data_IF_777413744527
#
_entry.id   IF_777413744527
#
_cell.length_a   1.000
_cell.length_b   1.000
_cell.length_c   1.000
_cell.angle_alpha   90.00
_cell.angle_beta   90.00
_cell.angle_gamma   90.00
#
_symmetry.space_group_name_H-M   'P 1'
#
loop_
_entity.id
_entity.type
_entity.pdbx_description
1 polymer ?
#
# COMPACT_ATOMS: atom_id res chain seq x y z
N UNK A 1 -32.80 -44.09 18.44
CA UNK A 1 -31.16 -43.97 19.12
C UNK A 1 -30.14 -43.37 17.69
N UNK A 2 -29.73 -42.36 17.58
CA UNK A 2 -29.17 -41.77 16.66
C UNK A 2 -28.69 -40.78 16.68
N UNK A 3 -27.78 -39.96 17.70
CA UNK A 3 -27.61 -38.36 18.08
C UNK A 3 -26.99 -37.65 17.23
N UNK A 4 -27.48 -35.95 16.41
CA UNK A 4 -26.82 -35.50 16.94
C UNK A 4 -24.99 -35.17 15.93
N UNK A 5 -24.56 -34.55 15.36
CA UNK A 5 -23.67 -33.89 15.31
C UNK A 5 -23.73 -32.56 14.25
N UNK A 6 -25.08 -31.49 14.91
CA UNK A 6 -24.79 -30.06 14.55
C UNK A 6 -23.49 -29.48 14.11
N UNK A 7 -22.54 -29.61 13.47
CA UNK A 7 -21.32 -28.55 13.08
C UNK A 7 -21.59 -27.16 13.62
N UNK A 8 -22.19 -26.82 14.58
CA UNK A 8 -21.66 -25.55 14.72
C UNK A 8 -19.99 -25.19 14.25
N UNK A 9 -19.76 -24.22 13.46
CA UNK A 9 -18.78 -23.76 13.04
C UNK A 9 -18.84 -22.33 14.03
N UNK A 10 -18.71 -22.55 15.12
CA UNK A 10 -18.13 -20.88 15.77
C UNK A 10 -16.79 -20.24 15.31
N UNK A 11 -17.37 -19.29 14.61
CA UNK A 11 -16.50 -18.38 14.26
C UNK A 11 -15.82 -17.66 15.22
N UNK A 12 -14.55 -18.19 15.58
CA UNK A 12 -13.37 -17.75 16.43
C UNK A 12 -12.56 -16.80 15.94
N UNK A 13 -11.85 -15.77 16.76
CA UNK A 13 -11.69 -13.91 15.87
C UNK A 13 -10.41 -14.50 15.40
N UNK A 14 -9.89 -15.63 15.17
CA UNK A 14 -8.62 -15.55 14.89
C UNK A 14 -7.65 -16.18 13.85
N UNK A 15 -8.83 -16.74 12.71
CA UNK A 15 -8.48 -17.33 11.61
C UNK A 15 -8.22 -16.27 10.14
N UNK A 16 -7.33 -15.09 10.75
CA UNK A 16 -6.79 -14.68 9.50
C UNK A 16 -6.01 -14.73 8.68
N UNK A 17 -6.01 -16.18 7.86
CA UNK A 17 -4.85 -16.69 7.55
C UNK A 17 -4.69 -17.60 6.38
N UNK A 18 -6.83 -17.61 5.69
CA UNK A 18 -6.43 -18.86 4.46
C UNK A 18 -6.95 -17.82 3.48
N UNK A 19 -8.00 -16.69 3.34
CA UNK A 19 -7.83 -15.82 2.15
C UNK A 19 -7.32 -15.01 1.91
N UNK A 20 -7.15 -14.39 0.35
CA UNK A 20 -7.05 -13.07 0.35
C UNK A 20 -7.71 -11.87 0.54
N UNK A 21 -7.10 -10.77 1.31
CA UNK A 21 -7.98 -10.05 1.15
C UNK A 21 -8.25 -9.16 -0.35
N UNK A 22 -9.81 -9.18 0.07
CA UNK A 22 -11.24 -9.04 -1.09
C UNK A 22 -10.67 -7.82 -1.98
N UNK A 23 -9.88 -6.90 -1.03
CA UNK A 23 -9.97 -5.84 -2.17
C UNK A 23 -8.13 -5.05 -2.00
N UNK A 24 -7.59 -4.30 -2.56
CA UNK A 24 -6.17 -2.93 -2.04
C UNK A 24 -6.23 -2.39 -1.03
N UNK A 25 -7.41 -2.04 -0.38
CA UNK A 25 -7.24 -1.43 0.60
C UNK A 25 -7.57 -2.19 1.94
N UNK A 26 -8.18 -3.80 1.85
CA UNK A 26 -7.69 -4.18 3.24
C UNK A 26 -6.63 -4.91 3.12
N UNK A 27 -5.82 -5.14 2.22
CA UNK A 27 -4.42 -5.31 1.97
C UNK A 27 -3.83 -4.54 2.82
N UNK A 28 -3.85 -3.09 2.58
CA UNK A 28 -3.35 -2.24 2.86
C UNK A 28 -3.73 -2.10 4.62
N UNK A 29 -4.57 -2.45 5.33
CA UNK A 29 -4.70 -2.30 6.67
C UNK A 29 -3.77 -3.21 7.42
N UNK A 30 -3.41 -3.90 6.53
CA UNK A 30 -2.25 -4.63 7.19
C UNK A 30 -0.91 -4.41 7.46
N UNK A 31 -0.99 -3.48 6.66
CA UNK A 31 0.32 -2.65 6.73
C UNK A 31 0.70 -1.60 7.18
N UNK A 32 1.45 -1.27 8.69
CA UNK A 32 1.55 0.08 9.39
C UNK A 32 2.42 0.47 9.14
N UNK A 33 3.93 -0.03 8.51
CA UNK A 33 5.24 0.40 7.94
C UNK A 33 5.95 -0.58 6.80
N UNK A 34 6.50 0.06 6.43
CA UNK A 34 7.40 -0.29 4.84
C UNK A 34 7.50 -1.74 5.15
N UNK A 35 7.83 -2.45 6.49
CA UNK A 35 8.69 -3.33 6.38
C UNK A 35 7.25 -4.83 6.71
N UNK A 36 6.44 -4.13 7.44
CA UNK A 36 5.65 -4.94 7.49
C UNK A 36 5.39 -5.76 5.80
N UNK A 37 5.71 -5.21 4.82
CA UNK A 37 5.25 -6.09 3.67
C UNK A 37 5.70 -7.07 3.33
N UNK A 38 7.11 -7.21 4.16
CA UNK A 38 7.68 -8.84 4.39
C UNK A 38 7.04 -9.92 4.82
N UNK A 39 6.40 -9.03 6.30
CA UNK A 39 5.53 -9.91 7.10
C UNK A 39 3.96 -10.50 6.66
N UNK A 40 3.29 -9.63 6.08
CA UNK A 40 2.35 -9.63 5.42
C UNK A 40 2.45 -11.09 4.28
N UNK A 41 1.81 -12.29 4.53
CA UNK A 41 1.65 -12.95 3.31
C UNK A 41 1.61 -12.85 2.31
N UNK A 42 0.40 -12.14 1.61
CA UNK A 42 -0.08 -11.27 0.91
C UNK A 42 -0.04 -10.63 0.02
N UNK A 43 0.86 -9.25 1.29
CA UNK A 43 1.60 -8.61 0.26
C UNK A 43 2.78 -8.61 -0.17
N UNK A 44 3.27 -10.08 0.06
CA UNK A 44 4.59 -10.67 -0.26
C UNK A 44 4.05 -11.06 -1.69
N UNK A 45 3.58 -12.03 -1.43
CA UNK A 45 2.81 -12.75 -2.90
C UNK A 45 2.27 -11.61 -4.26
N UNK A 46 1.63 -10.74 -3.95
CA UNK A 46 1.21 -10.01 -4.77
C UNK A 46 2.45 -8.70 -5.12
N UNK A 47 3.48 -8.51 -4.36
CA UNK A 47 4.40 -7.82 -4.47
C UNK A 47 5.43 -8.88 -5.71
N UNK A 48 5.88 -10.13 -5.47
CA UNK A 48 5.96 -11.31 -6.52
C UNK A 48 5.17 -11.20 -7.53
N UNK A 49 3.95 -11.04 -7.82
CA UNK A 49 3.49 -11.29 -8.56
C UNK A 49 3.63 -10.04 -9.49
N UNK A 50 3.81 -8.30 -8.75
CA UNK A 50 3.85 -7.53 -9.71
C UNK A 50 5.32 -7.28 -10.58
N UNK A 51 6.50 -8.12 -9.49
CA UNK A 51 7.63 -8.30 -10.12
C UNK A 51 7.44 -9.18 -11.74
N UNK A 52 7.00 -10.27 -11.15
CA UNK A 52 6.84 -11.05 -12.64
C UNK A 52 6.09 -10.97 -13.56
N UNK A 53 4.56 -10.26 -13.58
CA UNK A 53 3.91 -10.01 -14.47
C UNK A 53 3.88 -8.39 -14.84
N UNK A 54 3.78 -7.17 -14.30
CA UNK A 54 3.74 -5.42 -14.27
C UNK A 54 4.73 -4.99 -13.35
N UNK A 55 6.32 -5.43 -13.97
CA UNK A 55 7.61 -4.59 -12.77
C UNK A 55 7.33 -3.35 -12.71
N UNK A 56 6.47 -2.11 -13.58
CA UNK A 56 6.47 -1.03 -13.44
C UNK A 56 5.65 -0.37 -12.47
N UNK A 57 4.91 -1.16 -11.60
CA UNK A 57 4.00 -1.44 -10.64
C UNK A 57 4.18 -1.13 -9.12
N UNK A 58 5.57 -2.09 -9.03
CA UNK A 58 6.03 -2.56 -7.83
C UNK A 58 6.57 -1.33 -7.24
N UNK A 59 7.05 -0.34 -7.68
CA UNK A 59 7.20 1.27 -7.05
C UNK A 59 6.30 1.70 -6.74
N UNK A 60 5.64 1.78 -7.74
CA UNK A 60 3.68 2.50 -7.35
C UNK A 60 3.11 1.92 -6.16
N UNK A 61 2.99 0.59 -5.41
CA UNK A 61 3.17 -0.41 -4.37
C UNK A 61 3.84 0.51 -3.77
N UNK A 62 4.80 0.38 -3.53
CA UNK A 62 5.82 0.78 -2.44
C UNK A 62 5.31 2.30 -1.80
N UNK A 63 5.01 3.25 -3.35
CA UNK A 63 4.75 5.06 -3.18
C UNK A 63 3.44 4.76 -2.32
N UNK A 64 2.37 3.56 -2.28
CA UNK A 64 0.94 3.74 -1.90
C UNK A 64 1.13 3.03 -0.66
N UNK A 65 2.50 2.55 0.10
CA UNK A 65 2.19 2.14 1.24
C UNK A 65 2.85 3.17 1.90
N UNK A 66 4.18 3.94 1.89
CA UNK A 66 4.59 4.85 2.17
C UNK A 66 3.59 5.96 2.66
N UNK A 67 2.74 6.34 1.39
CA UNK A 67 1.62 7.67 1.94
C UNK A 67 0.74 6.94 3.20
N UNK A 68 0.22 5.88 3.19
CA UNK A 68 -0.37 5.19 4.02
C UNK A 68 0.13 4.99 5.46
N UNK A 69 1.65 4.87 5.62
CA UNK A 69 2.17 4.85 6.97
C UNK A 69 2.17 6.83 6.87
N UNK A 70 2.26 7.68 6.14
CA UNK A 70 2.22 8.93 6.19
C UNK A 70 0.53 9.41 6.62
N UNK A 71 -0.25 9.40 6.27
CA UNK A 71 -1.84 8.88 6.85
C UNK A 71 -1.75 8.79 7.93
N UNK A 72 -1.23 7.50 8.48
CA UNK A 72 -1.25 7.07 9.39
C UNK A 72 -1.04 8.32 10.69
N UNK A 73 0.47 9.13 10.32
CA UNK A 73 1.50 9.90 11.17
C UNK A 73 1.04 11.08 10.93
N UNK A 74 -0.79 11.54 9.87
CA UNK A 74 -1.57 12.82 10.29
C UNK A 74 -2.09 11.85 11.00
N UNK A 75 -2.97 11.48 11.10
CA UNK A 75 -4.03 11.02 11.69
C UNK A 75 -3.80 10.91 13.45
N UNK A 76 -2.71 10.78 13.77
CA UNK A 76 -1.99 10.24 15.27
C UNK A 76 -2.22 11.78 15.13
N UNK A 77 -1.31 13.12 14.86
CA UNK A 77 -1.05 14.01 15.08
C UNK A 77 -2.53 14.76 15.32
N UNK A 78 -3.69 14.70 14.84
CA UNK A 78 -4.96 15.04 14.61
C UNK A 78 -5.62 14.48 16.37
N UNK A 79 -5.00 13.12 16.38
CA UNK A 79 -5.55 12.70 17.53
C UNK A 79 -4.89 12.77 19.10
N UNK A 80 -3.28 13.40 18.65
CA UNK A 80 -2.52 13.94 19.95
C UNK A 80 -2.94 14.88 20.55
N UNK A 81 -3.24 14.53 21.78
CA UNK A 81 -4.16 15.54 22.99
C UNK A 81 -2.69 16.31 24.08
N UNK A 82 -2.68 17.62 23.79
CA UNK A 82 -1.40 17.54 25.02
C UNK A 82 -0.01 17.19 25.21
N UNK A 83 0.83 16.49 24.24
CA UNK A 83 2.06 16.12 24.77
C UNK A 83 2.97 16.31 23.35
N UNK A 84 3.60 18.06 23.98
CA UNK A 84 4.41 18.74 23.04
C UNK A 84 5.68 17.72 22.74
N UNK A 85 6.41 16.69 23.23
CA UNK A 85 7.52 16.34 22.87
C UNK A 85 6.83 15.36 21.52
N UNK A 86 5.77 14.48 22.13
CA UNK A 86 4.77 13.75 20.62
C UNK A 86 4.47 14.11 19.34
N UNK A 87 4.23 15.40 19.92
CA UNK A 87 3.90 16.20 18.25
C UNK A 87 5.24 16.53 17.79
N UNK A 88 6.25 17.01 18.05
CA UNK A 88 7.56 17.07 17.27
C UNK A 88 8.14 15.80 16.96
N UNK A 89 8.37 14.56 17.72
CA UNK A 89 8.43 13.57 16.78
C UNK A 89 7.70 13.04 15.64
N UNK A 90 6.45 13.22 15.79
CA UNK A 90 5.00 12.52 14.32
C UNK A 90 5.89 14.11 13.45
N UNK A 91 5.88 15.31 13.61
CA UNK A 91 6.55 15.74 12.86
C UNK A 91 7.37 15.82 11.75
N UNK A 92 8.51 15.43 13.18
CA UNK A 92 9.97 14.73 12.63
C UNK A 92 9.45 13.69 11.68
N UNK A 93 8.99 12.32 12.18
CA UNK A 93 8.45 11.33 11.04
C UNK A 93 8.16 11.71 10.08
N UNK A 94 6.84 12.56 10.15
CA UNK A 94 6.29 13.00 8.71
C UNK A 94 7.23 14.06 8.10
N UNK A 95 8.12 14.65 7.79
CA UNK A 95 9.03 14.90 7.16
C UNK A 95 9.87 14.27 6.49
N UNK A 96 10.77 13.22 7.69
CA UNK A 96 11.70 12.12 6.66
C UNK A 96 10.72 11.80 5.88
N UNK A 97 9.30 10.93 6.36
CA UNK A 97 8.69 9.90 5.32
C UNK A 97 8.35 11.01 3.63
N UNK A 98 8.10 12.10 3.79
CA UNK A 98 8.19 13.51 2.55
C UNK A 98 9.06 13.44 1.97
N UNK A 99 10.00 13.62 2.68
CA UNK A 99 11.45 13.89 2.42
C UNK A 99 11.83 12.39 1.13
N UNK A 100 12.00 11.13 2.10
CA UNK A 100 11.69 9.76 1.30
C UNK A 100 10.79 9.81 0.11
N UNK A 101 9.52 10.24 -0.05
CA UNK A 101 8.88 10.43 -0.96
C UNK A 101 9.47 11.23 -1.90
N UNK A 102 9.73 12.05 -1.97
CA UNK A 102 10.96 13.22 -2.91
C UNK A 102 11.86 12.45 -3.46
N UNK A 103 12.69 11.97 -2.47
CA UNK A 103 14.09 11.43 -3.03
C UNK A 103 13.59 10.03 -4.02
N UNK A 104 12.60 9.45 -3.48
CA UNK A 104 12.51 8.12 -4.40
C UNK A 104 11.78 7.90 -4.70
N UNK A 105 10.82 8.82 -5.49
CA UNK A 105 9.69 8.88 -6.51
C UNK A 105 9.36 9.90 -7.74
N UNK A 106 9.93 10.98 -6.90
CA UNK A 106 9.66 12.36 -7.61
C UNK A 106 10.75 13.13 -7.89
N UNK A 107 11.79 13.34 -7.48
CA UNK A 107 12.91 13.76 -7.82
C UNK A 107 13.46 13.48 -9.70
N UNK A 108 14.45 14.49 -9.59
CA UNK A 108 14.77 13.75 -11.02
C UNK A 108 15.94 12.90 -11.09
N UNK A 109 16.60 12.63 -9.92
CA UNK A 109 17.35 11.39 -9.81
C UNK A 109 16.37 10.20 -9.23
N UNK A 110 15.17 10.70 -8.93
CA UNK A 110 14.76 9.13 -7.94
C UNK A 110 14.84 7.81 -8.65
N UNK A 111 15.50 6.74 -7.92
CA UNK A 111 16.24 5.88 -8.41
C UNK A 111 14.92 5.20 -8.88
N UNK A 112 13.31 5.21 -8.22
CA UNK A 112 12.09 4.68 -8.82
C UNK A 112 10.77 5.36 -9.32
N UNK A 113 11.43 6.18 -10.15
CA UNK A 113 10.65 7.05 -10.65
C UNK A 113 9.06 7.02 -10.91
N UNK A 114 7.61 7.58 -10.23
CA UNK A 114 6.59 6.91 -10.00
C UNK A 114 5.85 8.14 -11.75
N UNK A 115 4.82 7.53 -12.61
CA UNK A 115 4.39 8.32 -13.41
C UNK A 115 2.92 8.57 -12.75
N UNK A 116 2.84 9.56 -12.67
CA UNK A 116 1.50 10.79 -12.71
C UNK A 116 0.54 10.37 -14.01
N UNK A 117 -0.80 10.45 -14.07
CA UNK A 117 -1.79 11.31 -15.04
C UNK A 117 -1.48 12.51 -15.00
N UNK A 118 -1.60 13.25 -14.18
CA UNK A 118 -2.28 14.39 -13.46
C UNK A 118 -0.31 15.12 -13.47
N UNK A 119 -0.06 15.63 -14.59
CA UNK A 119 1.11 16.44 -14.48
C UNK A 119 1.52 17.44 -13.59
N UNK A 120 0.57 18.07 -14.00
CA UNK A 120 0.66 19.34 -12.83
C UNK A 120 0.72 19.45 -11.27
N UNK A 121 0.25 18.15 -11.15
CA UNK A 121 -0.32 17.80 -9.97
C UNK A 121 1.62 16.93 -9.39
N UNK A 122 2.34 16.41 -10.56
CA UNK A 122 3.64 15.85 -10.60
C UNK A 122 4.52 17.33 -10.16
N UNK A 123 4.57 17.96 -10.87
CA UNK A 123 5.23 19.29 -10.74
C UNK A 123 4.98 20.09 -9.62
N UNK A 124 4.06 20.17 -9.20
CA UNK A 124 3.13 20.74 -7.81
C UNK A 124 4.12 19.96 -7.00
N UNK A 125 3.73 19.12 -6.44
CA UNK A 125 4.58 17.95 -5.65
C UNK A 125 6.36 18.42 -5.71
N UNK A 126 6.82 18.04 -6.77
CA UNK A 126 8.38 18.32 -6.30
C UNK A 126 8.48 19.46 -5.99
N UNK A 127 7.92 20.68 -6.32
CA UNK A 127 8.78 22.04 -6.01
C UNK A 127 8.04 22.09 -4.66
N UNK A 128 6.83 21.56 -4.08
CA UNK A 128 6.14 21.54 -2.58
C UNK A 128 7.84 20.62 -1.92
N UNK A 129 7.68 19.70 -2.32
CA UNK A 129 8.95 18.38 -1.40
C UNK A 129 10.65 19.05 -1.31
N UNK A 130 10.96 20.04 -2.52
CA UNK A 130 11.91 20.79 -2.32
C UNK A 130 11.94 21.64 -1.39
N UNK A 131 10.88 22.59 -1.17
CA UNK A 131 11.23 23.53 -0.01
C UNK A 131 10.49 23.00 1.33
N UNK A 132 10.59 21.92 1.28
CA UNK A 132 10.43 21.11 3.05
C UNK A 132 10.96 21.42 4.25
N UNK A 133 12.08 21.99 3.67
CA UNK A 133 13.38 22.32 4.86
C UNK A 133 12.85 23.85 5.25
N UNK A 134 12.35 24.76 4.42
CA UNK A 134 11.82 25.91 4.92
C UNK A 134 10.72 26.00 5.22
N UNK A 135 9.53 25.10 4.93
CA UNK A 135 8.11 25.22 5.59
C UNK A 135 7.86 24.22 6.64
N UNK A 136 7.26 25.29 6.96
CA UNK A 136 6.53 25.28 8.74
C UNK A 136 5.31 24.05 8.77
N UNK A 137 4.87 24.11 7.61
CA UNK A 137 3.31 23.22 7.85
C UNK A 137 3.81 22.60 6.46
N UNK A 138 3.76 20.66 7.17
CA UNK A 138 3.49 20.02 5.79
C UNK A 138 2.65 19.52 5.45
N UNK A 139 1.29 19.99 6.24
CA UNK A 139 -0.28 19.62 5.62
C UNK A 139 -0.01 19.63 4.60
N UNK A 140 0.05 20.75 3.36
CA UNK A 140 0.32 21.39 2.17
C UNK A 140 1.17 19.95 1.70
N UNK A 141 2.23 19.44 1.79
CA UNK A 141 2.86 18.32 0.89
C UNK A 141 2.02 16.76 1.03
N UNK A 142 1.66 17.36 2.46
CA UNK A 142 0.73 15.78 2.31
C UNK A 142 -0.59 15.90 1.74
N UNK A 143 -1.55 16.56 1.64
CA UNK A 143 -2.58 16.62 0.95
C UNK A 143 -1.93 16.40 -0.68
N UNK A 144 -1.03 17.08 -1.08
CA UNK A 144 -0.50 16.59 -2.58
C UNK A 144 -0.14 15.21 -2.92
N UNK A 145 0.73 15.13 -1.80
CA UNK A 145 1.02 13.51 -1.96
C UNK A 145 -0.08 12.66 -2.32
N UNK A 146 -0.78 13.15 -0.97
CA UNK A 146 -2.26 12.19 -0.98
C UNK A 146 -2.96 11.67 -2.00
N UNK A 147 -3.11 12.99 -2.62
CA UNK A 147 -3.85 13.17 -4.21
C UNK A 147 -2.99 12.43 -4.91
N UNK A 148 -1.72 12.11 -5.49
CA UNK A 148 -0.74 11.66 -5.62
C UNK A 148 -1.21 9.96 -6.07
N UNK A 149 -1.56 9.93 -4.72
CA UNK A 149 -1.80 8.55 -3.86
C UNK A 149 -2.98 8.29 -4.89
N UNK A 150 -3.61 9.18 -5.04
CA UNK A 150 -5.15 8.95 -5.71
C UNK A 150 -5.46 9.27 -7.01
N UNK A 151 -4.23 9.41 -7.56
CA UNK A 151 -4.36 9.67 -8.93
C UNK A 151 -4.59 8.39 -9.76
N UNK A 152 -5.17 8.48 -11.04
CA UNK A 152 -5.78 7.22 -11.85
C UNK A 152 -5.07 6.37 -12.27
N UNK A 153 -3.65 6.84 -12.64
CA UNK A 153 -2.58 5.98 -12.92
C UNK A 153 -1.49 5.00 -11.98
N UNK A 154 -2.21 5.62 -10.66
CA UNK A 154 -1.64 5.29 -9.23
C UNK A 154 -2.64 3.70 -8.98
N UNK A 155 -3.99 4.38 -8.60
CA UNK A 155 -4.68 3.74 -8.39
C UNK A 155 -5.85 3.17 -8.50
N UNK A 156 -6.61 3.39 -9.83
CA UNK A 156 -7.69 2.59 -10.44
C UNK A 156 -6.73 2.05 -11.31
N UNK A 157 -6.24 2.89 -12.48
CA UNK A 157 -5.75 2.11 -13.49
C UNK A 157 -4.24 1.43 -13.28
N UNK A 158 -3.85 1.73 -12.08
CA UNK A 158 -2.58 0.88 -11.57
C UNK A 158 -3.00 -0.20 -10.96
N UNK A 159 -2.98 0.37 -9.28
CA UNK A 159 -2.56 -1.03 -8.91
C UNK A 159 -3.87 -1.61 -8.33
N UNK A 160 -4.76 -0.77 -8.23
CA UNK A 160 -6.89 -1.75 -7.92
C UNK A 160 -6.74 -2.56 -8.86
N UNK A 161 -6.80 -2.32 -10.09
CA UNK A 161 -6.69 -3.37 -11.41
C UNK A 161 -5.91 -4.40 -11.46
N UNK A 162 -4.55 -4.22 -10.84
CA UNK A 162 -3.45 -5.09 -10.95
C UNK A 162 -3.43 -5.92 -9.70
N UNK A 163 -3.82 -5.74 -8.94
CA UNK A 163 -4.72 -6.67 -7.33
C UNK A 163 -5.57 -7.59 -8.05
N UNK A 164 -6.93 -6.59 -8.75
CA UNK A 164 -7.82 -7.71 -8.87
C UNK A 164 -7.45 -8.64 -10.36
N UNK A 165 -6.51 -8.59 -10.58
CA UNK A 165 -5.64 -9.57 -11.89
C UNK A 165 -5.13 -10.59 -11.13
N UNK A 166 -4.30 -10.14 -10.15
CA UNK A 166 -3.73 -11.23 -8.84
C UNK A 166 -4.45 -11.80 -8.59
N UNK A 167 -5.77 -11.87 -7.68
CA UNK A 167 -7.10 -12.26 -6.93
C UNK A 167 -7.19 -13.47 -8.37
N UNK A 168 -7.60 -12.97 -9.31
CA UNK A 168 -8.28 -14.17 -10.52
C UNK A 168 -6.59 -14.76 -10.55
N UNK A 169 -5.54 -14.56 -10.80
CA UNK A 169 -4.26 -15.56 -10.99
C UNK A 169 -4.15 -16.39 -9.52
N UNK A 170 -4.44 -15.87 -8.41
CA UNK A 170 -3.95 -16.96 -7.27
C UNK A 170 -4.94 -17.80 -7.17
N UNK A 171 -6.37 -17.56 -7.04
CA UNK A 171 -7.85 -18.61 -7.63
C UNK A 171 -7.86 -19.69 -8.45
N UNK A 172 -6.70 -19.26 -9.42
CA UNK A 172 -7.03 -20.44 -10.33
C UNK A 172 -7.07 -21.84 -10.21
N UNK A 173 -8.21 -22.53 -10.56
CA UNK A 173 -8.08 -24.16 -10.07
C UNK A 173 -6.51 -24.73 -10.44
N UNK A 174 -6.10 -25.20 -9.66
CA UNK A 174 -5.00 -26.25 -10.18
C UNK A 174 -5.39 -27.41 -11.34
N UNK A 175 -6.62 -27.13 -11.97
CA UNK A 175 -7.16 -28.10 -12.61
C UNK A 175 -6.18 -28.53 -13.67
N UNK A 176 -6.32 -27.36 -14.35
CA UNK A 176 -5.07 -27.82 -15.49
C UNK A 176 -3.67 -29.03 -15.54
N UNK A 177 -3.47 -28.79 -14.86
CA UNK A 177 -2.23 -29.91 -13.96
C UNK A 177 -2.70 -31.40 -13.80
N UNK A 178 -3.61 -31.41 -13.23
CA UNK A 178 -4.49 -32.60 -12.59
C UNK A 178 -5.26 -33.89 -13.60
N UNK A 179 -5.56 -33.11 -15.02
CA UNK A 179 -6.30 -33.17 -15.66
C UNK A 179 -4.51 -33.88 -17.15
N UNK A 180 -3.95 -33.48 -17.50
CA UNK A 180 -2.76 -33.68 -17.77
C UNK A 180 -1.77 -35.02 -16.96
N UNK A 181 -2.13 -35.15 -15.92
CA UNK A 181 -1.46 -36.28 -15.00
C UNK A 181 -2.50 -37.31 -14.65
N UNK A 182 -3.84 -37.17 -15.03
CA UNK A 182 -4.55 -38.47 -15.26
C UNK A 182 -4.84 -38.88 -16.86
N UNK A 183 -4.29 -38.19 -18.16
CA UNK A 183 -4.59 -38.82 -18.95
C UNK A 183 -3.16 -39.56 -19.48
N UNK A 184 -1.84 -39.63 -18.25
CA UNK A 184 -0.83 -40.56 -18.53
C UNK A 184 -1.14 -41.90 -17.68
#
# INVERSE_FOLDING_TARGET
MGNLCSDNKSCSPNAKGRNAPRDLNALLVEIRTPEDTEISPWAKKFRSYLKENTPELEPVFDFVIVCNVLRSKENELKNVTAIKWRVVEIHKERRELLNQIGSTFFFEDAPTPIILANRVLRDTIVGRLQELEKDKSLSEAYELVWQARCDYMVWKGGLDMAYQKFLRYENRPASFVAVLMSIL
#
